data_IF_880670277162
#
_entry.id   IF_880670277162
#
_cell.length_a   1.000
_cell.length_b   1.000
_cell.length_c   1.000
_cell.angle_alpha   90.00
_cell.angle_beta   90.00
_cell.angle_gamma   90.00
#
_symmetry.space_group_name_H-M   'P 1'
#
loop_
_entity.id
_entity.type
_entity.pdbx_description
1 polymer ?
#
# COMPACT_ATOMS: atom_id res chain seq x y z
N UNK A 1 56.86 -35.48 10.21
CA UNK A 1 55.50 -35.68 9.78
C UNK A 1 54.66 -35.34 10.98
N UNK A 2 55.20 -34.53 12.51
CA UNK A 2 54.30 -34.60 13.70
C UNK A 2 53.44 -33.24 13.87
N UNK A 3 54.36 -32.70 13.32
CA UNK A 3 53.92 -30.96 13.33
C UNK A 3 52.50 -30.11 12.50
N UNK A 4 52.42 -31.30 11.98
CA UNK A 4 51.17 -30.87 11.05
C UNK A 4 49.52 -31.84 11.72
N UNK A 5 49.94 -32.42 12.58
CA UNK A 5 48.69 -33.12 13.61
C UNK A 5 48.70 -32.15 14.25
N UNK A 6 49.18 -31.70 15.43
CA UNK A 6 49.20 -30.87 16.62
C UNK A 6 48.61 -29.76 16.18
N UNK A 7 49.07 -28.86 15.06
CA UNK A 7 48.05 -27.83 14.50
C UNK A 7 46.95 -27.94 13.98
N UNK A 8 46.56 -29.05 13.62
CA UNK A 8 45.42 -29.65 13.02
C UNK A 8 44.34 -29.46 13.94
N UNK A 9 44.89 -30.38 15.43
CA UNK A 9 44.15 -30.54 16.44
C UNK A 9 43.74 -29.31 17.51
N UNK A 10 44.46 -27.94 17.53
CA UNK A 10 43.97 -26.83 17.88
C UNK A 10 43.06 -26.03 17.41
N UNK A 11 43.68 -26.04 15.90
CA UNK A 11 42.76 -25.51 15.05
C UNK A 11 41.31 -25.60 14.53
N UNK A 12 41.22 -27.15 14.74
CA UNK A 12 40.02 -27.50 14.46
C UNK A 12 39.24 -27.29 15.55
N UNK A 13 39.55 -27.29 17.04
CA UNK A 13 37.99 -26.51 17.96
C UNK A 13 38.01 -25.11 17.87
N UNK A 14 39.17 -24.16 17.62
CA UNK A 14 38.96 -23.11 17.13
C UNK A 14 37.90 -22.60 16.86
N UNK A 15 37.99 -23.19 15.27
CA UNK A 15 36.97 -22.78 13.81
C UNK A 15 35.79 -23.45 14.35
N UNK A 16 35.80 -24.63 15.01
CA UNK A 16 34.30 -25.09 15.22
C UNK A 16 33.50 -24.14 16.29
N UNK A 17 34.48 -23.85 17.41
CA UNK A 17 33.62 -22.38 18.05
C UNK A 17 33.61 -21.21 17.56
N UNK A 18 34.39 -20.85 16.57
CA UNK A 18 33.76 -19.55 16.08
C UNK A 18 32.50 -19.87 15.03
N UNK A 19 32.42 -20.76 14.85
CA UNK A 19 31.44 -21.44 13.40
C UNK A 19 30.48 -21.59 14.16
N UNK A 20 30.07 -22.12 15.99
CA UNK A 20 29.16 -21.98 16.44
C UNK A 20 28.83 -20.93 16.80
N UNK A 21 29.39 -19.53 17.65
CA UNK A 21 28.78 -18.27 17.45
C UNK A 21 28.87 -17.65 16.66
N UNK A 22 29.25 -17.86 15.08
CA UNK A 22 28.59 -17.55 14.30
C UNK A 22 27.16 -17.96 13.76
N UNK A 23 27.09 -19.22 13.97
CA UNK A 23 25.69 -19.69 13.90
C UNK A 23 24.57 -19.29 14.97
N UNK A 24 25.16 -18.91 16.19
CA UNK A 24 24.04 -18.13 17.45
C UNK A 24 23.62 -16.91 17.06
N UNK A 25 24.65 -16.56 16.17
CA UNK A 25 24.08 -14.39 15.47
C UNK A 25 23.56 -14.52 14.67
N UNK A 26 23.50 -15.78 14.03
CA UNK A 26 22.96 -15.80 13.09
C UNK A 26 21.39 -16.58 13.03
N UNK A 27 21.16 -17.47 14.15
CA UNK A 27 20.02 -17.74 14.72
C UNK A 27 19.04 -16.97 15.50
N UNK A 28 20.27 -15.88 16.21
CA UNK A 28 19.36 -14.90 17.01
C UNK A 28 18.75 -13.88 16.12
N UNK A 29 19.94 -13.38 14.94
CA UNK A 29 19.36 -12.65 13.84
C UNK A 29 17.54 -13.34 13.22
N UNK A 30 17.78 -14.25 12.72
CA UNK A 30 16.39 -15.06 12.57
C UNK A 30 15.18 -15.27 12.91
N UNK A 31 15.63 -15.57 14.30
CA UNK A 31 14.12 -15.33 15.02
C UNK A 31 14.10 -13.94 15.62
N UNK A 32 14.89 -13.01 15.74
CA UNK A 32 14.15 -11.48 15.53
C UNK A 32 13.43 -10.87 14.26
N UNK A 33 13.88 -11.28 12.97
CA UNK A 33 13.43 -11.42 11.59
C UNK A 33 11.98 -11.92 11.88
N UNK A 34 12.09 -13.31 12.43
CA UNK A 34 10.57 -13.94 12.03
C UNK A 34 9.62 -13.57 12.82
N UNK A 35 10.13 -12.91 13.88
CA UNK A 35 9.39 -12.36 15.26
C UNK A 35 8.81 -10.96 14.31
N UNK A 36 9.88 -9.96 14.23
CA UNK A 36 8.93 -8.88 13.41
C UNK A 36 8.56 -9.04 12.00
N UNK A 37 8.85 -10.27 11.17
CA UNK A 37 7.90 -10.72 10.12
C UNK A 37 6.58 -10.85 10.81
N UNK A 38 6.31 -11.76 11.95
CA UNK A 38 4.99 -12.49 12.13
C UNK A 38 4.34 -10.77 12.63
N UNK A 39 4.81 -10.10 13.81
CA UNK A 39 4.16 -8.69 14.03
C UNK A 39 3.61 -8.02 12.38
N UNK A 40 4.49 -8.07 11.59
CA UNK A 40 4.12 -7.38 10.27
C UNK A 40 2.83 -8.10 9.42
N UNK A 41 2.71 -9.41 9.46
CA UNK A 41 2.10 -10.34 8.83
C UNK A 41 0.99 -10.38 9.97
N UNK A 42 0.83 -9.90 11.11
CA UNK A 42 -0.42 -9.73 12.04
C UNK A 42 -0.96 -8.38 11.37
N UNK A 43 -0.44 -7.20 11.26
CA UNK A 43 -0.65 -6.18 11.35
C UNK A 43 -1.37 -5.90 9.52
N UNK A 44 -0.92 -6.80 8.88
CA UNK A 44 -0.83 -6.81 7.54
C UNK A 44 -2.45 -7.33 7.10
N UNK A 45 -2.10 -9.06 7.76
CA UNK A 45 -3.78 -9.46 7.86
C UNK A 45 -5.10 -8.39 8.59
N UNK A 46 -4.80 -7.77 9.41
CA UNK A 46 -5.50 -7.10 10.08
C UNK A 46 -6.71 -5.94 9.17
N UNK A 47 -5.42 -5.20 8.16
CA UNK A 47 -5.68 -3.97 7.49
C UNK A 47 -5.98 -4.76 6.11
N UNK A 48 -5.86 -6.12 5.76
CA UNK A 48 -6.22 -6.32 4.38
C UNK A 48 -7.51 -6.27 3.39
N UNK A 49 -8.16 -6.14 4.14
CA UNK A 49 -9.52 -5.42 3.46
C UNK A 49 -9.38 -4.14 3.01
N UNK A 50 -9.13 -3.36 4.18
CA UNK A 50 -8.76 -1.99 4.10
C UNK A 50 -7.65 -1.46 2.72
N UNK A 51 -7.07 -2.34 2.44
CA UNK A 51 -5.58 -2.41 1.89
C UNK A 51 -5.88 -2.23 0.61
N UNK A 52 -6.99 -3.52 0.40
CA UNK A 52 -7.77 -4.16 -1.04
C UNK A 52 -8.20 -2.89 -1.44
N UNK A 53 -9.18 -2.11 -0.55
CA UNK A 53 -9.72 -0.99 -0.90
C UNK A 53 -9.36 -0.31 -1.17
N UNK A 54 -8.19 0.75 -0.46
CA UNK A 54 -7.56 1.89 -0.39
C UNK A 54 -6.90 1.79 -1.89
N UNK A 55 -6.41 0.42 -1.84
CA UNK A 55 -5.97 0.52 -3.08
C UNK A 55 -6.34 0.28 -4.82
N UNK A 56 -7.35 -0.28 -4.48
CA UNK A 56 -8.34 -0.23 -5.56
C UNK A 56 -8.73 0.94 -5.73
N UNK A 57 -9.36 2.01 -4.76
CA UNK A 57 -9.81 3.36 -4.78
C UNK A 57 -9.14 4.48 -5.49
N UNK A 58 -7.66 4.26 -5.08
CA UNK A 58 -6.79 5.30 -5.29
C UNK A 58 -6.68 4.95 -6.82
N UNK A 59 -6.35 3.27 -7.57
CA UNK A 59 -6.43 3.24 -8.90
C UNK A 59 -7.81 3.76 -9.73
N UNK A 60 -8.75 3.50 -9.23
CA UNK A 60 -9.69 4.51 -9.87
C UNK A 60 -9.91 5.67 -9.84
N UNK A 61 -9.56 6.60 -8.44
CA UNK A 61 -9.10 7.55 -8.51
C UNK A 61 -8.24 8.22 -9.79
N UNK A 62 -7.14 7.92 -10.25
CA UNK A 62 -6.31 7.98 -10.93
C UNK A 62 -7.24 7.59 -12.51
N UNK A 63 -7.05 6.71 -12.41
CA UNK A 63 -8.41 6.59 -14.03
C UNK A 63 -9.52 7.81 -13.86
N UNK A 64 -10.42 8.21 -13.07
CA UNK A 64 -11.04 9.06 -13.34
C UNK A 64 -10.41 10.44 -13.48
N UNK A 65 -9.35 10.83 -13.22
CA UNK A 65 -7.96 12.06 -13.32
C UNK A 65 -7.53 11.56 -14.52
N UNK A 66 -7.31 11.13 -15.10
CA UNK A 66 -6.73 10.95 -16.22
C UNK A 66 -8.19 11.41 -17.16
N UNK A 67 -9.34 10.91 -17.22
CA UNK A 67 -10.26 11.11 -18.29
C UNK A 67 -10.81 12.39 -18.44
N UNK A 68 -10.67 13.32 -16.64
CA UNK A 68 -10.83 14.21 -16.12
C UNK A 68 -9.92 15.76 -17.08
N UNK A 69 -8.41 14.86 -17.03
CA UNK A 69 -7.76 16.16 -17.02
C UNK A 69 -8.16 16.25 -19.01
N UNK A 70 -8.40 15.53 -19.59
CA UNK A 70 -8.23 15.61 -20.85
C UNK A 70 -9.30 14.99 -21.77
N UNK A 71 -10.78 15.46 -21.03
CA UNK A 71 -11.47 14.59 -21.64
C UNK A 71 -11.78 14.41 -23.47
N UNK A 72 -11.32 14.98 -24.40
CA UNK A 72 -11.01 15.09 -25.65
C UNK A 72 -10.21 13.97 -26.03
N UNK A 73 -9.31 13.58 -25.44
CA UNK A 73 -7.90 12.40 -25.30
C UNK A 73 -8.38 11.56 -25.30
N UNK A 74 -9.30 11.48 -24.00
CA UNK A 74 -10.05 10.00 -23.60
C UNK A 74 -10.95 9.32 -24.48
N UNK A 75 -10.63 7.92 -24.93
CA UNK A 75 -11.53 6.68 -25.55
C UNK A 75 -12.73 7.24 -25.38
N UNK A 76 -13.34 7.08 -25.91
CA UNK A 76 -15.28 6.79 -26.19
C UNK A 76 -15.51 6.13 -24.93
N UNK A 77 -15.09 4.76 -24.60
CA UNK A 77 -15.31 3.97 -23.95
C UNK A 77 -14.85 4.53 -22.33
N UNK A 78 -13.77 4.99 -22.31
CA UNK A 78 -13.47 5.64 -20.69
C UNK A 78 -14.33 6.87 -20.42
N UNK A 79 -14.55 7.88 -21.77
CA UNK A 79 -15.37 8.83 -21.63
C UNK A 79 -17.07 8.41 -20.88
N UNK A 80 -17.76 7.44 -21.43
CA UNK A 80 -19.13 6.66 -21.66
C UNK A 80 -18.79 6.05 -20.18
N UNK A 81 -17.43 5.43 -19.43
CA UNK A 81 -17.40 4.75 -18.32
C UNK A 81 -17.36 5.65 -17.15
N UNK A 82 -16.83 7.10 -17.68
CA UNK A 82 -16.46 8.22 -16.42
C UNK A 82 -17.71 8.27 -15.00
N UNK A 83 -19.32 8.36 -15.58
CA UNK A 83 -19.89 7.99 -14.53
C UNK A 83 -20.02 7.17 -13.69
N UNK A 84 -19.70 5.75 -13.76
CA UNK A 84 -20.04 4.10 -13.43
C UNK A 84 -18.54 4.48 -12.55
N UNK A 85 -17.24 5.05 -12.77
CA UNK A 85 -16.06 4.62 -12.34
C UNK A 85 -16.14 5.94 -11.03
N UNK A 86 -16.97 7.10 -11.46
CA UNK A 86 -17.23 8.11 -10.69
C UNK A 86 -18.04 7.24 -9.55
N UNK A 87 -19.30 6.71 -9.47
CA UNK A 87 -19.73 6.26 -8.49
C UNK A 87 -19.91 5.23 -8.09
N UNK A 88 -18.33 3.84 -8.51
CA UNK A 88 -17.33 3.28 -7.72
C UNK A 88 -16.84 3.92 -6.78
N UNK A 89 -15.60 5.24 -7.27
CA UNK A 89 -15.17 5.92 -6.06
C UNK A 89 -16.21 5.93 -4.98
N UNK A 90 -16.72 6.97 -5.72
CA UNK A 90 -17.95 7.22 -4.18
C UNK A 90 -18.18 6.86 -3.31
N UNK A 91 -18.83 5.31 -3.58
CA UNK A 91 -18.96 3.92 -2.52
C UNK A 91 -17.72 3.59 -1.87
N UNK A 92 -16.68 3.72 -2.61
CA UNK A 92 -15.41 3.03 -2.16
C UNK A 92 -14.84 4.06 -0.81
N UNK A 93 -15.01 5.41 -1.30
CA UNK A 93 -14.67 6.65 -0.65
C UNK A 93 -15.43 6.71 0.77
N UNK A 94 -17.16 6.66 0.61
CA UNK A 94 -17.90 5.83 2.07
C UNK A 94 -17.60 5.36 2.16
N UNK A 95 -17.39 3.90 2.31
CA UNK A 95 -17.11 3.28 2.62
C UNK A 95 -15.38 3.14 3.83
N UNK A 96 -14.45 3.55 3.09
CA UNK A 96 -13.35 4.02 4.09
C UNK A 96 -13.67 5.05 4.76
N UNK A 97 -14.27 6.11 4.66
CA UNK A 97 -15.04 6.93 5.94
C UNK A 97 -15.67 6.70 6.90
N UNK A 98 -16.57 5.41 6.62
CA UNK A 98 -17.65 4.76 7.28
C UNK A 98 -16.95 3.53 8.22
N UNK A 99 -15.80 2.93 7.51
CA UNK A 99 -14.63 1.90 8.51
C UNK A 99 -13.75 2.85 9.57
N UNK A 100 -13.77 4.39 9.37
CA UNK A 100 -12.75 5.21 9.62
C UNK A 100 -11.87 4.75 9.36
N UNK A 101 -11.27 4.28 8.39
CA UNK A 101 -9.71 4.16 7.48
C UNK A 101 -9.19 5.40 6.72
N UNK A 102 -10.36 6.48 6.67
CA UNK A 102 -10.23 7.33 6.42
C UNK A 102 -10.86 8.59 7.58
N UNK A 103 -10.49 10.08 7.72
CA UNK A 103 -10.80 10.67 8.46
C UNK A 103 -11.17 12.06 7.77
N UNK A 104 -12.84 12.09 8.27
CA UNK A 104 -13.46 13.64 7.46
C UNK A 104 -14.77 13.22 6.69
N UNK A 105 -14.84 14.55 5.89
CA UNK A 105 -16.17 14.31 5.10
C UNK A 105 -16.09 13.90 3.42
N UNK A 106 -16.67 13.48 3.19
CA UNK A 106 -16.37 13.40 1.62
C UNK A 106 -16.33 14.58 0.87
N UNK A 107 -15.57 14.61 -0.20
CA UNK A 107 -15.62 16.03 -0.73
C UNK A 107 -16.20 16.18 -1.68
N UNK A 108 -17.16 17.51 -2.08
CA UNK A 108 -18.63 17.92 -2.65
C UNK A 108 -18.41 17.03 -4.03
N UNK A 109 -17.48 17.18 -4.40
CA UNK A 109 -17.09 16.22 -6.27
C UNK A 109 -17.41 15.15 -6.06
N UNK A 110 -17.40 14.36 -4.75
CA UNK A 110 -17.86 12.92 -4.91
C UNK A 110 -19.56 13.29 -4.28
N UNK A 111 -20.17 14.15 -4.07
CA UNK A 111 -21.36 13.95 -3.73
C UNK A 111 -22.44 14.16 -4.75
N UNK A 112 -21.89 14.51 -5.86
CA UNK A 112 -22.88 14.84 -7.05
C UNK A 112 -23.30 13.18 -7.28
N UNK A 113 -24.20 13.59 -8.04
CA UNK A 113 -24.90 12.69 -8.95
C UNK A 113 -25.14 13.17 -10.68
N UNK A 114 -24.99 11.78 -11.28
CA UNK A 114 -24.96 12.54 -13.00
C UNK A 114 -24.29 12.54 -13.46
N UNK A 115 -23.65 12.24 -15.16
CA UNK A 115 -22.58 12.98 -15.49
C UNK A 115 -22.57 14.04 -15.83
N UNK A 116 -23.93 14.81 -16.10
CA UNK A 116 -23.90 16.57 -16.56
C UNK A 116 -22.84 17.30 -15.19
N UNK A 117 -23.37 17.01 -13.72
CA UNK A 117 -23.22 17.31 -12.23
C UNK A 117 -21.44 17.28 -12.35
N UNK A 118 -21.19 15.23 -12.90
CA UNK A 118 -19.15 15.70 -13.21
C UNK A 118 -18.61 16.43 -14.24
N UNK A 119 -19.28 16.71 -15.58
CA UNK A 119 -18.43 17.54 -16.42
C UNK A 119 -19.10 19.03 -15.96
N UNK A 120 -20.00 19.51 -15.18
CA UNK A 120 -19.67 20.91 -14.81
C UNK A 120 -18.93 21.23 -13.74
N UNK A 121 -18.30 20.40 -12.98
CA UNK A 121 -17.48 20.08 -11.96
C UNK A 121 -16.01 19.79 -12.25
N UNK A 122 -16.14 19.80 -13.37
CA UNK A 122 -14.87 19.10 -13.75
C UNK A 122 -13.06 19.76 -13.55
N UNK A 123 -13.93 21.51 -13.38
CA UNK A 123 -12.70 22.43 -13.55
C UNK A 123 -12.20 22.68 -11.94
N UNK A 124 -13.03 21.76 -10.97
CA UNK A 124 -12.82 22.01 -9.38
C UNK A 124 -12.47 20.88 -9.08
N UNK A 125 -12.60 19.93 -9.62
CA UNK A 125 -12.17 18.33 -9.55
C UNK A 125 -11.31 17.38 -9.13
N UNK A 126 -9.70 18.11 -10.10
CA UNK A 126 -8.73 17.55 -10.12
C UNK A 126 -8.27 17.78 -9.01
N UNK A 127 -7.93 18.99 -8.38
CA UNK A 127 -7.61 19.62 -6.40
C UNK A 127 -8.29 18.54 -5.31
N UNK A 128 -9.03 18.53 -5.41
CA UNK A 128 -10.34 17.14 -4.51
C UNK A 128 -9.94 15.71 -5.18
N UNK A 129 -9.58 15.28 -6.32
CA UNK A 129 -8.97 14.02 -6.39
C UNK A 129 -7.70 13.68 -6.03
N UNK A 130 -6.52 14.82 -6.35
CA UNK A 130 -5.04 15.13 -6.00
C UNK A 130 -5.41 14.89 -4.58
N UNK A 131 -5.99 15.70 -3.67
CA UNK A 131 -6.22 15.38 -2.06
C UNK A 131 -6.88 13.72 -1.70
N UNK A 132 -7.43 13.54 -2.36
CA UNK A 132 -7.91 12.31 -1.90
C UNK A 132 -7.03 11.16 -2.16
N UNK A 133 -5.84 11.23 -3.39
CA UNK A 133 -5.27 10.34 -3.44
C UNK A 133 -4.01 10.34 -2.64
N UNK A 134 -3.46 11.73 -2.21
CA UNK A 134 -2.59 11.91 -0.85
C UNK A 134 -3.44 10.91 0.33
N UNK A 135 -4.24 11.68 0.79
CA UNK A 135 -4.87 11.01 1.87
C UNK A 135 -4.91 9.55 1.54
N UNK A 136 -5.41 9.16 0.62
CA UNK A 136 -5.31 7.10 0.38
C UNK A 136 -3.73 6.79 0.53
N UNK A 137 -2.78 7.20 0.05
CA UNK A 137 -1.16 6.64 0.09
C UNK A 137 -0.68 7.23 0.84
N UNK A 138 -1.20 8.33 1.92
CA UNK A 138 -0.97 8.47 3.37
C UNK A 138 -1.25 7.65 3.92
N UNK A 139 -2.46 7.10 4.09
CA UNK A 139 -3.16 5.73 5.09
C UNK A 139 -2.33 4.89 4.21
N UNK A 140 -2.59 4.09 3.55
CA UNK A 140 -1.30 3.44 3.09
C UNK A 140 0.40 2.92 3.43
N UNK A 141 1.11 4.35 3.77
CA UNK A 141 1.95 4.27 4.38
C UNK A 141 2.00 4.06 5.73
N UNK A 142 0.86 4.92 6.42
CA UNK A 142 0.69 4.29 7.28
C UNK A 142 0.87 3.07 8.22
N UNK A 143 0.20 2.32 7.39
CA UNK A 143 -0.30 1.11 7.63
C UNK A 143 1.09 0.36 7.37
N UNK A 144 1.75 0.33 6.66
CA UNK A 144 3.27 -0.28 6.34
C UNK A 144 4.25 -0.01 7.30
N UNK A 145 4.27 1.50 7.46
CA UNK A 145 5.22 1.96 8.49
C UNK A 145 5.06 1.21 9.95
#
# INVERSE_FOLDING_TARGET
>A
MELNTAVTTIAVPILATIAAVASAIAAWKSQIAATQALEFQKKLTRHQDDLILLRSTKETLFQLRRVLVNPWEASDEDFLAMESTHSVVKRNLESLYQSGALIGELPAFFQVQGRAQIVDLIPHSLPAIDQEIRKLQGKIDEIFA
#
